data_IF_642782666939
#
_entry.id   IF_642782666939
#
_cell.length_a   1.000
_cell.length_b   1.000
_cell.length_c   1.000
_cell.angle_alpha   90.00
_cell.angle_beta   90.00
_cell.angle_gamma   90.00
#
_symmetry.space_group_name_H-M   'P 1'
#
loop_
_entity.id
_entity.type
_entity.pdbx_description
1 polymer ?
#
# COMPACT_ATOMS: atom_id res chain seq x y z
N UNK A 1 3.07 -3.27 -24.90
CA UNK A 1 4.07 -3.53 -24.06
C UNK A 1 3.63 -4.73 -23.03
N UNK A 2 4.80 -5.96 -22.78
CA UNK A 2 4.25 -7.14 -22.51
C UNK A 2 4.50 -6.78 -20.58
N UNK A 3 4.09 -7.99 -20.25
CA UNK A 3 4.02 -7.37 -18.75
C UNK A 3 5.58 -7.91 -18.39
N UNK A 4 5.93 -6.86 -17.44
CA UNK A 4 7.24 -7.46 -16.54
C UNK A 4 7.16 -9.12 -16.50
N UNK A 5 8.50 -9.72 -16.65
CA UNK A 5 9.32 -10.76 -15.98
C UNK A 5 9.59 -10.70 -14.31
N UNK A 6 8.86 -11.01 -13.51
CA UNK A 6 9.58 -11.11 -12.37
C UNK A 6 10.13 -11.90 -11.92
N UNK A 7 11.73 -12.59 -12.19
CA UNK A 7 12.79 -13.16 -11.28
C UNK A 7 12.70 -12.99 -9.97
N UNK A 8 12.81 -14.12 -9.46
CA UNK A 8 13.36 -14.66 -7.91
C UNK A 8 14.57 -13.84 -7.83
N UNK A 9 15.15 -12.72 -6.93
CA UNK A 9 16.13 -12.32 -6.38
C UNK A 9 17.15 -12.98 -6.10
N UNK A 10 18.34 -12.99 -6.16
CA UNK A 10 18.96 -14.04 -5.69
C UNK A 10 19.92 -13.31 -4.01
N UNK A 11 19.05 -12.18 -3.52
CA UNK A 11 19.28 -11.29 -2.57
C UNK A 11 19.30 -12.23 -1.16
N UNK A 12 19.82 -11.72 0.06
CA UNK A 12 18.63 -12.12 0.98
C UNK A 12 17.90 -11.99 1.72
N UNK A 13 17.11 -12.58 2.96
CA UNK A 13 16.14 -12.31 3.20
C UNK A 13 16.04 -10.63 3.61
N UNK A 14 16.71 -10.33 4.30
CA UNK A 14 16.98 -8.81 4.81
C UNK A 14 16.70 -7.48 3.85
N UNK A 15 17.94 -8.53 2.67
CA UNK A 15 17.71 -7.35 1.30
C UNK A 15 16.36 -7.39 0.82
N UNK A 16 15.73 -8.31 0.22
CA UNK A 16 14.38 -8.44 0.25
C UNK A 16 13.53 -7.43 1.23
N UNK A 17 13.56 -7.32 2.33
CA UNK A 17 12.67 -6.72 3.58
C UNK A 17 13.25 -5.28 3.02
N UNK A 18 14.38 -5.00 3.15
CA UNK A 18 14.94 -3.71 2.47
C UNK A 18 14.17 -3.13 1.53
N UNK A 19 14.53 -3.87 0.45
CA UNK A 19 13.62 -3.66 -1.36
C UNK A 19 12.51 -3.32 -0.93
N UNK A 20 11.63 -4.08 0.11
CA UNK A 20 10.34 -3.74 0.05
C UNK A 20 9.69 -2.75 0.88
N UNK A 21 10.77 -2.14 1.97
CA UNK A 21 10.63 -0.61 2.48
C UNK A 21 11.02 0.35 1.42
N UNK A 22 11.77 0.47 0.62
CA UNK A 22 12.11 1.45 -0.06
C UNK A 22 10.77 1.20 -1.13
N UNK A 23 10.50 0.01 -1.51
CA UNK A 23 9.22 0.53 -2.38
C UNK A 23 7.92 0.69 -1.81
N UNK A 24 7.65 0.83 -0.47
CA UNK A 24 7.13 1.31 -0.03
C UNK A 24 7.15 3.02 0.21
N UNK A 25 8.58 3.62 0.34
CA UNK A 25 8.75 4.79 0.48
C UNK A 25 8.58 5.23 -0.67
N UNK A 26 8.93 4.76 -1.91
CA UNK A 26 8.75 5.29 -3.02
C UNK A 26 6.98 5.27 -3.39
N UNK A 27 6.10 4.33 -2.44
CA UNK A 27 4.69 4.87 -2.80
C UNK A 27 3.85 5.70 -2.00
N UNK A 28 4.71 5.99 -0.89
CA UNK A 28 4.61 7.16 -0.12
C UNK A 28 4.65 8.79 -0.82
N UNK A 29 6.02 8.48 -1.27
CA UNK A 29 6.50 10.11 -1.95
C UNK A 29 5.72 10.27 -3.53
N UNK A 30 4.95 9.35 -4.11
CA UNK A 30 4.12 9.24 -5.21
C UNK A 30 2.72 9.47 -4.70
N UNK A 31 2.00 9.64 -3.70
CA UNK A 31 0.87 9.84 -2.68
C UNK A 31 1.19 11.11 -2.25
N UNK A 32 1.79 11.20 -1.38
CA UNK A 32 2.18 13.05 -1.56
C UNK A 32 1.68 13.32 -2.39
N UNK A 33 2.86 13.26 -3.83
CA UNK A 33 2.37 14.19 -4.86
C UNK A 33 0.96 14.22 -5.31
N UNK A 34 0.02 13.30 -5.30
CA UNK A 34 -1.56 13.12 -5.59
C UNK A 34 -1.79 14.03 -4.51
N UNK A 35 -1.63 13.78 -3.37
CA UNK A 35 -2.44 14.72 -2.33
C UNK A 35 -2.40 15.79 -2.64
N UNK A 36 -1.08 16.44 -2.87
CA UNK A 36 -0.56 18.03 -3.69
C UNK A 36 -1.49 18.26 -4.40
N UNK A 37 -1.67 17.64 -5.22
CA UNK A 37 -1.92 18.00 -6.72
C UNK A 37 -3.87 18.00 -6.44
N UNK A 38 -4.22 17.36 -5.35
CA UNK A 38 -5.75 17.19 -5.43
C UNK A 38 -5.82 18.82 -4.08
N UNK A 39 -4.99 18.97 -3.06
CA UNK A 39 -4.97 20.54 -2.69
C UNK A 39 -4.72 21.43 -3.28
N UNK A 40 -4.03 21.72 -4.13
CA UNK A 40 -3.85 22.81 -5.30
C UNK A 40 -5.16 23.06 -6.21
N UNK A 41 -6.07 21.30 -6.76
CA UNK A 41 -7.09 21.73 -7.34
C UNK A 41 -8.48 22.41 -6.39
N UNK A 42 -8.46 21.66 -5.48
CA UNK A 42 -9.34 22.51 -4.31
C UNK A 42 -8.86 23.92 -4.46
N UNK A 43 -7.69 24.58 -4.33
CA UNK A 43 -7.48 25.55 -4.00
C UNK A 43 -7.81 26.50 -5.63
N UNK A 44 -7.90 25.82 -6.26
CA UNK A 44 -8.00 26.78 -8.03
C UNK A 44 -9.42 26.85 -7.59
N UNK A 45 -10.39 25.97 -7.93
CA UNK A 45 -11.73 25.59 -7.58
C UNK A 45 -12.53 26.70 -6.81
N UNK A 46 -11.88 27.05 -5.50
CA UNK A 46 -12.36 27.76 -4.59
C UNK A 46 -11.74 29.54 -5.22
N UNK A 47 -11.27 30.14 -5.45
CA UNK A 47 -10.68 30.74 -7.08
C UNK A 47 -11.18 31.05 -7.70
N UNK A 48 -12.26 30.54 -8.26
CA UNK A 48 -12.32 30.74 -9.29
C UNK A 48 -14.00 31.64 -9.19
N UNK A 49 -13.97 32.90 -10.00
CA UNK A 49 -15.01 33.63 -10.22
C UNK A 49 -16.35 32.99 -10.60
N UNK A 50 -17.38 33.03 -9.94
CA UNK A 50 -18.35 32.65 -10.49
C UNK A 50 -18.82 30.82 -10.40
N UNK A 51 -17.66 30.55 -9.19
CA UNK A 51 -18.10 28.99 -9.01
C UNK A 51 -19.40 29.31 -8.20
N UNK A 52 -20.23 28.16 -7.98
CA UNK A 52 -21.19 27.63 -8.16
C UNK A 52 -21.16 26.69 -6.33
N UNK A 53 -22.03 26.90 -5.39
CA UNK A 53 -21.65 26.01 -4.51
C UNK A 53 -21.90 24.49 -4.66
N UNK A 54 -22.71 23.76 -5.40
CA UNK A 54 -22.72 22.47 -6.44
C UNK A 54 -21.67 22.32 -6.97
N UNK A 55 -20.67 23.19 -7.94
CA UNK A 55 -19.10 22.89 -8.11
C UNK A 55 -18.32 22.80 -6.87
N UNK A 56 -18.89 23.41 -5.91
CA UNK A 56 -17.87 23.59 -5.06
C UNK A 56 -17.70 22.09 -3.73
N UNK A 57 -19.01 21.58 -4.02
CA UNK A 57 -19.13 20.44 -3.44
C UNK A 57 -18.73 19.35 -4.19
N UNK A 58 -18.85 19.09 -5.63
CA UNK A 58 -18.27 18.29 -6.30
C UNK A 58 -17.37 18.20 -6.55
N UNK A 59 -16.45 19.03 -6.31
CA UNK A 59 -14.97 18.90 -6.20
C UNK A 59 -14.73 18.15 -4.92
N UNK A 60 -14.58 19.17 -3.76
CA UNK A 60 -14.96 18.36 -2.41
C UNK A 60 -14.65 17.13 -2.52
N UNK A 61 -16.06 16.24 -2.61
CA UNK A 61 -16.49 14.96 -2.67
C UNK A 61 -15.39 14.02 -3.98
N UNK A 62 -14.83 15.10 -5.20
CA UNK A 62 -13.97 14.31 -5.58
C UNK A 62 -12.55 13.98 -4.81
N UNK A 63 -12.19 14.56 -4.21
CA UNK A 63 -10.96 14.86 -3.25
C UNK A 63 -10.90 13.88 -2.51
N UNK A 64 -12.24 13.71 -1.66
CA UNK A 64 -12.78 13.24 -0.37
C UNK A 64 -12.21 11.91 -1.00
N UNK A 65 -13.17 11.04 -1.92
CA UNK A 65 -13.22 10.13 -2.84
C UNK A 65 -11.84 9.71 -2.88
N UNK A 66 -10.79 10.44 -3.48
CA UNK A 66 -8.93 10.14 -3.92
C UNK A 66 -8.39 9.99 -2.60
N UNK A 67 -8.75 10.62 -1.52
CA UNK A 67 -8.18 10.93 0.18
C UNK A 67 -8.60 9.12 0.49
N UNK A 68 -9.76 9.11 0.15
CA UNK A 68 -10.46 7.51 0.99
C UNK A 68 -9.90 6.41 -0.10
N UNK A 69 -9.41 6.35 -1.02
CA UNK A 69 -9.06 5.51 -1.92
C UNK A 69 -7.30 5.24 -1.34
N UNK A 70 -6.60 6.48 -1.08
CA UNK A 70 -5.28 6.52 -0.90
C UNK A 70 -5.70 5.78 1.06
N UNK A 71 -6.39 5.66 1.34
CA UNK A 71 -6.36 5.40 2.96
C UNK A 71 -6.85 3.98 2.74
N UNK A 72 -7.46 3.66 2.00
CA UNK A 72 -7.57 1.94 1.18
C UNK A 72 -6.36 1.28 1.17
N UNK A 73 -5.67 2.05 -0.06
CA UNK A 73 -4.06 1.02 -0.63
C UNK A 73 -3.71 1.40 0.95
N UNK A 74 -3.11 2.37 1.76
CA UNK A 74 -2.71 2.16 3.09
C UNK A 74 -2.61 1.41 3.76
N UNK A 75 -3.90 0.51 4.20
CA UNK A 75 -4.17 -0.01 4.88
C UNK A 75 -3.98 -1.65 4.51
N UNK A 76 -3.85 -1.77 2.96
CA UNK A 76 -3.66 -3.25 1.86
C UNK A 76 -1.86 -2.89 2.31
N UNK A 77 -1.35 -1.68 2.07
CA UNK A 77 0.47 -2.42 2.60
C UNK A 77 0.28 -2.25 3.68
N UNK A 78 0.07 -1.84 4.82
CA UNK A 78 -0.35 -2.33 6.35
C UNK A 78 -0.58 -3.83 6.44
N UNK A 79 -1.57 -4.56 5.76
CA UNK A 79 -1.45 -5.75 5.46
C UNK A 79 -0.64 -6.56 4.99
N UNK A 80 -0.14 -6.16 3.73
CA UNK A 80 1.27 -7.10 3.21
C UNK A 80 2.29 -6.87 4.23
N UNK A 81 2.84 -5.85 4.62
CA UNK A 81 3.86 -6.00 5.24
C UNK A 81 3.81 -6.32 7.18
N UNK A 82 2.46 -6.59 7.73
CA UNK A 82 2.03 -7.93 8.39
C UNK A 82 2.55 -9.13 8.13
N UNK A 83 2.43 -9.69 6.83
CA UNK A 83 2.82 -10.79 6.52
C UNK A 83 4.38 -11.09 6.61
N UNK A 84 5.04 -10.76 7.25
CA UNK A 84 6.79 -10.50 7.51
C UNK A 84 7.01 -9.89 8.71
N UNK A 85 5.81 -10.20 9.92
CA UNK A 85 6.02 -9.72 11.01
C UNK A 85 6.42 -11.05 12.32
N UNK A 86 7.13 -11.57 12.21
CA UNK A 86 8.05 -12.91 12.51
C UNK A 86 7.34 -13.27 13.97
N UNK A 87 6.45 -12.59 14.51
CA UNK A 87 5.81 -12.83 16.08
C UNK A 87 4.26 -13.13 15.40
N UNK A 88 4.02 -13.25 14.24
CA UNK A 88 2.56 -13.43 13.78
C UNK A 88 2.21 -15.13 14.17
N UNK A 89 0.87 -15.20 14.71
CA UNK A 89 0.28 -16.59 14.97
C UNK A 89 0.43 -18.15 13.84
N UNK A 90 0.38 -17.51 12.70
CA UNK A 90 0.54 -18.07 11.59
C UNK A 90 1.87 -18.77 11.19
N UNK A 91 3.31 -18.32 11.80
CA UNK A 91 4.72 -19.07 12.37
C UNK A 91 4.35 -20.27 13.07
N UNK A 92 3.55 -19.99 13.65
CA UNK A 92 3.24 -21.02 14.76
C UNK A 92 2.75 -22.32 14.28
N UNK A 93 1.73 -21.45 14.00
CA UNK A 93 0.71 -22.71 12.95
C UNK A 93 1.47 -23.62 12.27
N UNK A 94 2.48 -23.32 10.84
CA UNK A 94 3.11 -23.56 10.31
C UNK A 94 4.00 -24.59 10.84
N UNK A 95 4.94 -24.43 12.06
CA UNK A 95 5.59 -25.27 12.83
C UNK A 95 5.11 -26.34 13.33
N UNK A 96 3.68 -26.38 13.80
CA UNK A 96 2.67 -27.32 14.44
C UNK A 96 2.50 -27.95 13.58
N UNK A 97 2.46 -28.11 12.17
CA UNK A 97 2.18 -28.80 10.85
C UNK A 97 3.19 -29.98 10.77
N UNK A 98 4.38 -29.10 10.19
CA UNK A 98 5.72 -29.73 10.38
C UNK A 98 6.18 -30.57 11.19
N UNK A 99 5.79 -30.20 12.42
CA UNK A 99 5.99 -31.32 13.37
C UNK A 99 5.33 -32.86 13.78
N UNK A 100 4.28 -32.64 12.98
CA UNK A 100 3.58 -33.74 12.89
C UNK A 100 3.18 -34.78 11.45
N UNK A 101 4.19 -34.20 11.07
CA UNK A 101 4.20 -35.19 9.32
C UNK A 101 5.59 -36.19 9.79
N UNK A 102 6.69 -35.96 10.93
CA UNK A 102 7.62 -36.33 10.57
C UNK A 102 8.51 -37.31 11.94
N UNK A 103 7.39 -38.46 12.13
CA UNK A 103 7.57 -39.32 12.72
C UNK A 103 6.52 -40.68 12.71
N UNK A 104 7.26 -41.67 11.70
CA UNK A 104 6.63 -42.82 11.75
C UNK A 104 7.62 -43.62 10.84
N UNK A 105 8.97 -44.01 11.00
CA UNK A 105 9.71 -45.52 10.87
C UNK A 105 10.97 -45.57 11.99
N UNK A 106 10.43 -47.00 12.87
CA UNK A 106 11.35 -47.95 13.08
C UNK A 106 11.13 -48.69 14.25
#
# INVERSE_FOLDING_TARGET
>A
MGMPVITPGTGSREQAITDLIESVALQEAALSHILNAEGEKIQAVVAMEGVTPEELLMVNKSVENMTNTIARLEMLLQAKLELFDLDSPITETVSQFNLLGGNKTS
#
